data_IF_875381791765
#
_entry.id   IF_875381791765
#
_cell.length_a   1.000
_cell.length_b   1.000
_cell.length_c   1.000
_cell.angle_alpha   90.00
_cell.angle_beta   90.00
_cell.angle_gamma   90.00
#
_symmetry.space_group_name_H-M   'P 1'
#
loop_
_entity.id
_entity.type
_entity.pdbx_description
1 polymer ?
#
# COMPACT_ATOMS: atom_id res chain seq x y z
N UNK A 1 12.22 13.82 -4.83
CA UNK A 1 11.25 13.82 -3.88
C UNK A 1 11.80 11.81 -3.18
N UNK A 2 12.06 11.60 -3.02
CA UNK A 2 12.62 10.40 -2.08
C UNK A 2 11.16 9.20 -1.84
N UNK A 3 10.97 8.43 -2.74
CA UNK A 3 10.04 7.36 -2.67
C UNK A 3 10.90 6.01 -2.27
N UNK A 4 10.25 4.63 -1.38
CA UNK A 4 10.46 3.94 -0.89
C UNK A 4 9.04 2.80 -1.92
N UNK A 5 9.37 2.08 -2.64
CA UNK A 5 8.47 0.64 -3.31
C UNK A 5 8.66 0.26 -2.48
N UNK A 6 7.51 -1.11 -2.49
CA UNK A 6 7.68 -2.20 -1.82
C UNK A 6 6.31 -3.00 -2.74
N UNK A 7 7.14 -4.08 -3.20
CA UNK A 7 6.41 -4.84 -4.65
C UNK A 7 6.38 -6.16 -3.37
N UNK A 8 5.24 -6.64 -3.63
CA UNK A 8 4.32 -8.26 -2.65
C UNK A 8 4.67 -9.37 -3.96
N UNK A 9 4.82 -9.26 -5.32
CA UNK A 9 4.74 -9.78 -6.62
C UNK A 9 6.19 -10.45 -6.71
N UNK A 10 7.16 -10.00 -5.78
CA UNK A 10 8.69 -11.13 -5.79
C UNK A 10 9.53 -11.04 -4.68
N UNK A 11 9.60 -12.20 -4.04
CA UNK A 11 10.24 -12.05 -2.20
C UNK A 11 11.81 -11.74 -2.35
N UNK A 12 12.72 -11.32 -4.00
CA UNK A 12 14.00 -11.58 -3.49
C UNK A 12 14.64 -10.79 -2.74
N UNK A 13 14.05 -10.00 -1.95
CA UNK A 13 14.51 -9.18 -0.89
C UNK A 13 13.95 -9.71 0.35
N UNK A 14 14.51 -9.09 1.56
CA UNK A 14 14.20 -9.03 2.69
C UNK A 14 13.23 -8.07 3.06
N UNK A 15 12.11 -7.98 2.94
CA UNK A 15 10.86 -7.55 3.32
C UNK A 15 10.69 -7.00 4.33
N UNK A 16 11.29 -8.07 5.34
CA UNK A 16 11.32 -7.27 6.64
C UNK A 16 12.26 -6.22 7.39
N UNK A 17 13.37 -5.88 6.76
CA UNK A 17 13.90 -4.56 6.83
C UNK A 17 13.09 -3.35 6.92
N UNK A 18 12.18 -3.14 5.79
CA UNK A 18 11.01 -2.05 5.62
C UNK A 18 9.69 -2.11 6.52
N UNK A 19 9.43 -3.73 6.55
CA UNK A 19 7.96 -3.97 7.03
C UNK A 19 8.00 -3.00 8.39
N UNK A 20 9.28 -2.66 9.48
CA UNK A 20 8.78 -1.87 10.75
C UNK A 20 8.08 -0.89 10.64
N UNK A 21 8.28 -0.10 9.88
CA UNK A 21 7.23 1.43 9.86
C UNK A 21 6.52 0.84 8.81
N UNK A 22 6.29 0.15 8.03
CA UNK A 22 4.67 0.15 7.43
C UNK A 22 4.10 -1.15 7.80
N UNK A 23 4.65 -1.91 8.55
CA UNK A 23 4.15 -3.02 9.43
C UNK A 23 3.18 -2.18 10.50
N UNK A 24 3.77 -0.58 10.97
CA UNK A 24 3.22 -0.78 12.17
C UNK A 24 1.68 0.04 11.30
N UNK A 25 1.17 0.27 10.37
CA UNK A 25 0.69 0.80 9.16
C UNK A 25 -0.43 -0.49 9.21
N UNK A 26 0.07 -1.63 8.81
CA UNK A 26 -0.50 -3.09 8.40
C UNK A 26 -0.67 -3.64 9.33
N UNK A 27 -0.55 -3.58 10.94
CA UNK A 27 -0.69 -4.43 12.44
C UNK A 27 -1.76 -4.67 12.39
N UNK A 28 -2.77 -4.35 12.33
CA UNK A 28 -4.07 -4.39 12.23
C UNK A 28 -4.74 -4.59 11.09
N UNK A 29 -4.45 -4.65 10.29
CA UNK A 29 -4.84 -5.39 8.58
C UNK A 29 -3.81 -7.11 8.52
N UNK A 30 -4.86 -8.08 8.72
CA UNK A 30 -4.93 -9.26 8.69
C UNK A 30 -5.80 -9.86 8.34
N UNK A 31 -6.48 -10.28 7.08
CA UNK A 31 -5.80 -10.65 5.84
C UNK A 31 -5.37 -9.23 5.65
N UNK A 32 -4.25 -8.82 4.58
CA UNK A 32 -3.91 -7.69 4.03
C UNK A 32 -4.37 -7.84 2.72
N UNK A 33 -6.04 -6.77 2.59
CA UNK A 33 -6.78 -7.01 1.52
C UNK A 33 -7.19 -5.86 1.23
N UNK A 34 -7.24 -5.25 -0.08
CA UNK A 34 -8.03 -3.80 0.16
C UNK A 34 -9.16 -3.65 1.19
N UNK A 35 -9.66 -4.57 0.97
CA UNK A 35 -11.34 -4.56 2.24
C UNK A 35 -10.36 -4.01 3.34
N UNK A 36 -10.15 -4.87 3.67
CA UNK A 36 -9.67 -4.66 5.45
C UNK A 36 -8.56 -3.54 5.49
N UNK A 37 -7.87 -3.20 4.35
CA UNK A 37 -7.31 -1.50 4.88
C UNK A 37 -8.18 -0.57 4.26
N UNK A 38 -9.26 -0.67 3.69
CA UNK A 38 -10.65 0.74 4.16
C UNK A 38 -11.27 0.32 5.11
N UNK A 39 -11.83 -0.88 5.80
CA UNK A 39 -11.95 -0.89 7.14
C UNK A 39 -11.38 -0.47 8.00
N UNK A 40 -9.77 -0.17 7.83
CA UNK A 40 -9.00 0.22 8.97
C UNK A 40 -8.29 1.69 9.00
N UNK A 41 -8.18 2.10 7.78
CA UNK A 41 -7.69 3.31 7.39
C UNK A 41 -9.15 4.27 6.61
N UNK A 42 -9.70 3.92 6.34
CA UNK A 42 -11.07 4.65 5.98
C UNK A 42 -10.75 4.63 4.29
N UNK A 43 -11.65 6.10 3.61
CA UNK A 43 -11.72 5.78 2.45
C UNK A 43 -10.78 6.56 2.06
N UNK A 44 -9.88 5.83 0.77
CA UNK A 44 -8.55 6.94 0.28
C UNK A 44 -8.93 8.93 -0.06
N UNK A 45 -7.86 9.29 0.46
CA UNK A 45 -8.01 10.64 -0.96
C UNK A 45 -8.12 10.79 -1.86
N UNK A 46 -7.84 9.56 -3.09
CA UNK A 46 -8.50 9.58 -4.08
C UNK A 46 -8.06 7.90 -4.58
N UNK A 47 -8.59 7.19 -5.40
CA UNK A 47 -8.47 6.23 -6.13
C UNK A 47 -8.40 6.31 -7.67
N UNK A 48 -7.69 5.78 -8.37
CA UNK A 48 -7.56 5.19 -9.85
C UNK A 48 -7.28 4.30 -10.01
N UNK A 49 -8.76 3.68 -10.96
CA UNK A 49 -8.53 2.57 -11.71
C UNK A 49 -7.34 2.87 -12.75
N UNK A 50 -6.50 2.06 -13.02
CA UNK A 50 -5.68 2.05 -14.42
C UNK A 50 -6.41 0.75 -15.86
N UNK A 51 -5.56 1.49 -16.60
CA UNK A 51 -6.11 0.31 -18.09
C UNK A 51 -5.62 -0.87 -17.55
N UNK A 52 -4.66 -1.49 -16.15
CA UNK A 52 -3.92 -2.85 -16.13
C UNK A 52 -4.52 -3.46 -15.41
N UNK A 53 -5.85 -3.73 -15.14
CA UNK A 53 -6.57 -4.55 -14.17
C UNK A 53 -5.57 -3.99 -12.47
N UNK A 54 -5.35 -2.86 -12.67
CA UNK A 54 -4.87 -2.15 -11.35
C UNK A 54 -5.43 -0.94 -10.21
N UNK A 55 -5.85 -1.30 -9.48
CA UNK A 55 -6.20 -0.14 -8.80
C UNK A 55 -5.29 0.87 -7.46
N UNK A 56 -5.56 2.03 -7.61
CA UNK A 56 -4.26 3.00 -7.10
C UNK A 56 -5.63 3.49 -6.06
N UNK A 57 -5.11 3.21 -4.39
CA UNK A 57 -5.79 3.90 -3.79
C UNK A 57 -4.82 4.82 -2.88
N UNK A 58 -4.79 6.19 -2.52
CA UNK A 58 -3.70 7.31 -2.04
C UNK A 58 -4.51 7.45 -0.85
N UNK A 59 -3.56 7.29 -0.14
CA UNK A 59 -4.20 7.79 1.38
C UNK A 59 -2.88 8.69 1.87
N UNK A 60 -3.06 9.48 3.30
CA UNK A 60 -2.09 10.17 3.76
C UNK A 60 -2.40 9.86 5.29
N UNK A 61 -1.23 9.10 5.78
CA UNK A 61 -0.87 8.97 6.98
C UNK A 61 -0.25 9.54 7.89
N UNK A 62 -0.72 10.20 8.40
CA UNK A 62 0.31 11.67 9.04
C UNK A 62 0.64 12.36 8.07
N UNK A 63 2.14 12.53 8.37
CA UNK A 63 2.85 13.27 7.56
C UNK A 63 3.62 12.73 5.77
N UNK A 64 3.05 11.43 5.75
CA UNK A 64 3.24 10.12 4.65
C UNK A 64 2.33 10.39 3.89
N UNK A 65 2.73 10.37 2.50
CA UNK A 65 1.42 10.17 1.41
C UNK A 65 2.02 8.50 1.08
N UNK A 66 1.34 7.53 1.12
CA UNK A 66 0.95 6.19 1.14
C UNK A 66 0.39 6.00 0.00
N UNK A 67 0.43 5.01 -1.17
CA UNK A 67 0.27 4.38 -2.49
C UNK A 67 -0.16 3.11 -2.08
N UNK A 68 -1.42 2.56 -2.05
CA UNK A 68 -1.24 0.93 -2.08
C UNK A 68 -1.84 0.97 -3.85
N UNK A 69 -1.45 -0.44 -4.31
CA UNK A 69 -1.25 -0.51 -5.86
C UNK A 69 -2.32 -2.42 -5.63
N UNK A 70 -3.69 -2.79 -5.88
CA UNK A 70 -4.33 -3.71 -6.19
C UNK A 70 -4.56 -4.59 -7.18
N UNK A 71 -4.19 -5.38 -7.19
CA UNK A 71 -4.63 -6.30 -8.48
C UNK A 71 -6.17 -6.21 -8.85
N UNK A 72 -7.37 -5.97 -9.72
CA UNK A 72 -8.31 -5.21 -10.00
C UNK A 72 -9.25 -6.61 -9.68
N UNK A 73 -8.56 -7.88 -10.40
CA UNK A 73 -9.65 -8.85 -10.40
C UNK A 73 -9.66 -9.84 -8.72
N UNK A 74 -8.93 -9.36 -8.30
CA UNK A 74 -8.83 -10.19 -6.80
C UNK A 74 -8.54 -9.38 -5.41
N UNK A 75 -8.20 -7.90 -5.60
CA UNK A 75 -8.14 -7.00 -4.91
C UNK A 75 -6.85 -7.83 -4.13
N UNK A 76 -5.36 -8.20 -4.50
CA UNK A 76 -4.42 -8.70 -3.74
C UNK A 76 -3.86 -7.31 -3.75
N UNK A 77 -2.63 -7.55 -2.60
CA UNK A 77 -1.78 -6.19 -2.76
C UNK A 77 -1.17 -6.38 -3.67
N UNK A 78 -0.21 -5.66 -4.23
CA UNK A 78 1.14 -5.96 -5.58
C UNK A 78 1.63 -4.97 -5.13
N UNK A 79 1.65 -3.84 -4.61
CA UNK A 79 2.76 -3.27 -4.19
C UNK A 79 2.00 -1.83 -3.22
N UNK A 80 3.63 -1.53 -2.55
CA UNK A 80 3.01 -0.19 -1.27
C UNK A 80 4.57 0.97 -1.98
N UNK A 81 3.74 1.96 -2.04
CA UNK A 81 4.74 3.22 -2.11
C UNK A 81 4.53 4.44 -1.40
N UNK A 82 5.66 4.53 -0.52
CA UNK A 82 5.61 5.35 0.63
C UNK A 82 6.18 6.96 0.15
N UNK A 83 6.07 7.99 0.26
CA UNK A 83 6.78 9.32 -0.42
C UNK A 83 7.61 9.84 0.87
N UNK A 84 9.06 9.72 0.92
CA UNK A 84 9.20 10.92 2.20
C UNK A 84 9.68 11.72 1.65
N UNK A 85 8.83 12.75 2.25
CA UNK A 85 9.68 14.18 2.37
C UNK A 85 11.13 14.48 2.82
N UNK A 86 11.79 14.54 1.65
CA UNK A 86 13.59 15.58 2.28
C UNK A 86 13.53 16.02 2.95
#
# INVERSE_FOLDING_TARGET
MKFIQFNFRNPTGDATAVYRRIGELITGVDPFTRETVLDHLGEPEGTTPTRQNTIFDTYRIGRQRVLFYWDADDISPQTIVVGRKA
#
